data_IF_501337817457
#
_entry.id   IF_501337817457
#
_cell.length_a   1.000
_cell.length_b   1.000
_cell.length_c   1.000
_cell.angle_alpha   90.00
_cell.angle_beta   90.00
_cell.angle_gamma   90.00
#
_symmetry.space_group_name_H-M   'P 1'
#
loop_
_entity.id
_entity.type
_entity.pdbx_description
1 polymer ?
#
# COMPACT_ATOMS: atom_id res chain seq x y z
N UNK A 1 -16.35 17.19 20.03
CA UNK A 1 -15.24 16.44 19.39
C UNK A 1 -15.97 15.21 18.62
N UNK A 2 -16.01 14.92 17.15
CA UNK A 2 -15.95 13.69 16.54
C UNK A 2 -15.27 12.63 16.68
N UNK A 3 -16.37 11.86 16.87
CA UNK A 3 -15.75 10.05 17.58
C UNK A 3 -14.73 9.34 16.46
N UNK A 4 -15.09 10.11 15.47
CA UNK A 4 -14.68 9.29 14.24
C UNK A 4 -12.71 9.63 14.18
N UNK A 5 -12.68 11.24 14.63
CA UNK A 5 -11.18 11.89 14.85
C UNK A 5 -10.23 11.78 15.57
N UNK A 6 -10.95 11.21 17.07
CA UNK A 6 -10.48 10.73 18.08
C UNK A 6 -9.99 9.49 18.04
N UNK A 7 -11.05 8.52 17.33
CA UNK A 7 -10.10 6.97 16.62
C UNK A 7 -9.39 7.31 16.21
N UNK A 8 -9.52 8.06 14.79
CA UNK A 8 -8.26 8.25 14.17
C UNK A 8 -7.43 8.70 14.40
N UNK A 9 -7.15 9.28 15.20
CA UNK A 9 -5.81 10.26 16.40
C UNK A 9 -4.95 8.77 16.93
N UNK A 10 -5.90 8.25 17.97
CA UNK A 10 -5.89 7.46 18.62
C UNK A 10 -4.73 6.15 17.86
N UNK A 11 -5.26 5.72 16.21
CA UNK A 11 -5.41 4.71 15.37
C UNK A 11 -3.86 5.05 14.98
N UNK A 12 -3.74 6.53 14.48
CA UNK A 12 -2.63 6.85 14.30
C UNK A 12 -1.58 6.76 14.70
N UNK A 13 -1.91 7.31 16.22
CA UNK A 13 -0.39 7.00 17.73
C UNK A 13 -0.04 5.99 17.53
N UNK A 14 -1.07 4.63 17.64
CA UNK A 14 -0.58 3.29 17.48
C UNK A 14 0.14 3.04 16.62
N UNK A 15 -0.63 3.20 15.49
CA UNK A 15 0.47 2.71 13.96
C UNK A 15 1.93 3.06 13.79
N UNK A 16 1.81 4.25 14.50
CA UNK A 16 3.11 4.97 14.30
C UNK A 16 4.07 3.75 15.67
N UNK A 17 3.84 3.45 16.41
CA UNK A 17 4.74 2.82 17.31
C UNK A 17 4.49 1.95 17.11
N UNK A 18 4.22 1.30 15.26
CA UNK A 18 4.68 -0.06 15.17
C UNK A 18 5.45 -0.20 14.49
N UNK A 19 6.38 -1.49 15.11
CA UNK A 19 8.14 -1.61 15.08
C UNK A 19 8.23 -2.26 13.23
N UNK A 20 6.77 -2.40 12.69
CA UNK A 20 6.81 -2.94 11.08
C UNK A 20 7.11 -1.72 10.49
N UNK A 21 6.69 -0.83 10.77
CA UNK A 21 6.21 0.77 10.08
C UNK A 21 7.64 0.81 9.70
N UNK A 22 8.91 1.21 10.87
CA UNK A 22 10.40 1.42 10.43
C UNK A 22 10.59 0.58 10.11
N UNK A 23 11.01 -0.54 9.96
CA UNK A 23 11.10 -1.37 9.29
C UNK A 23 11.18 -1.61 7.50
N UNK A 24 10.01 -1.56 7.42
CA UNK A 24 9.40 -1.38 6.01
C UNK A 24 9.90 -0.10 5.56
N UNK A 25 9.87 1.44 6.33
CA UNK A 25 10.23 2.82 5.88
C UNK A 25 11.84 2.75 5.48
N UNK A 26 12.45 1.73 6.84
CA UNK A 26 13.87 2.01 6.48
C UNK A 26 14.49 1.09 4.96
N UNK A 27 14.05 0.47 5.13
CA UNK A 27 14.08 -0.42 3.52
C UNK A 27 13.87 0.49 2.46
N UNK A 28 12.62 1.13 2.27
CA UNK A 28 12.36 1.56 1.00
C UNK A 28 13.10 2.97 1.19
N UNK A 29 13.73 3.44 2.05
CA UNK A 29 14.69 4.81 1.99
C UNK A 29 15.96 4.15 1.21
N UNK A 30 15.98 3.18 2.06
CA UNK A 30 17.32 2.16 1.78
C UNK A 30 17.86 1.83 0.20
N UNK A 31 16.31 1.47 -0.48
CA UNK A 31 16.52 0.93 -1.89
C UNK A 31 15.93 2.35 -2.96
N UNK A 32 15.31 3.47 -2.22
CA UNK A 32 15.91 4.49 -3.17
C UNK A 32 17.18 5.33 -3.27
N UNK A 33 17.67 5.28 -2.15
CA UNK A 33 19.36 5.40 -1.69
C UNK A 33 20.15 4.45 -2.99
N UNK A 34 19.61 3.11 -2.35
CA UNK A 34 20.54 2.52 -3.06
C UNK A 34 20.68 2.14 -4.79
N UNK A 35 19.35 2.90 -5.32
CA UNK A 35 18.76 2.90 -6.98
C UNK A 35 20.45 3.39 -7.82
N UNK A 36 21.30 4.25 -7.20
CA UNK A 36 22.65 4.87 -7.63
C UNK A 36 23.30 3.50 -7.70
N UNK A 37 23.22 2.64 -7.19
CA UNK A 37 24.11 1.97 -7.99
C UNK A 37 24.03 0.83 -9.05
N UNK A 38 22.62 0.65 -8.94
CA UNK A 38 21.67 0.00 -10.28
C UNK A 38 22.05 1.23 -11.76
N UNK A 39 21.59 2.68 -11.26
CA UNK A 39 21.57 3.71 -12.43
C UNK A 39 23.51 3.47 -13.09
N UNK A 40 24.49 3.49 -12.17
CA UNK A 40 25.77 3.33 -13.02
C UNK A 40 25.84 1.72 -13.96
N UNK A 41 25.34 1.10 -13.60
CA UNK A 41 25.01 0.16 -14.88
C UNK A 41 24.53 0.11 -16.20
N UNK A 42 23.85 1.37 -15.90
CA UNK A 42 22.80 1.90 -17.28
C UNK A 42 23.53 2.52 -17.48
N UNK A 43 23.92 2.59 -19.00
CA UNK A 43 24.72 3.83 -20.12
C UNK A 43 24.13 4.87 -20.54
N UNK A 44 24.26 5.99 -19.42
CA UNK A 44 23.13 7.32 -20.23
C UNK A 44 21.66 7.42 -19.75
N UNK A 45 20.85 6.40 -18.59
CA UNK A 45 19.73 6.64 -18.35
C UNK A 45 19.60 6.45 -16.74
N UNK A 46 20.13 6.91 -16.26
CA UNK A 46 20.87 6.92 -15.05
C UNK A 46 19.52 7.29 -13.89
N UNK A 47 19.01 8.65 -14.41
CA UNK A 47 17.98 9.27 -13.54
C UNK A 47 16.40 8.70 -14.57
N UNK A 48 16.20 7.98 -14.88
CA UNK A 48 15.06 7.46 -15.40
C UNK A 48 14.82 6.31 -14.33
N UNK A 49 15.74 5.24 -14.21
CA UNK A 49 16.17 3.93 -13.34
C UNK A 49 16.25 4.89 -12.10
N UNK A 50 16.56 5.90 -11.43
CA UNK A 50 16.39 6.21 -10.13
C UNK A 50 14.91 6.39 -9.55
N UNK A 51 14.22 7.60 -10.99
CA UNK A 51 12.69 7.46 -10.91
C UNK A 51 12.23 6.66 -10.46
N UNK A 52 12.32 5.54 -11.72
CA UNK A 52 10.70 4.23 -11.03
C UNK A 52 11.69 3.19 -10.42
N UNK A 53 12.69 2.76 -9.72
CA UNK A 53 13.05 2.63 -8.56
C UNK A 53 12.41 2.97 -7.54
N UNK A 54 12.74 4.36 -7.09
CA UNK A 54 11.93 5.29 -6.08
C UNK A 54 10.77 4.73 -6.10
N UNK A 55 9.59 5.14 -7.24
CA UNK A 55 8.27 5.12 -7.29
C UNK A 55 8.05 3.95 -7.04
N UNK A 56 8.78 2.61 -7.93
CA UNK A 56 8.39 1.23 -7.71
C UNK A 56 8.88 0.75 -5.67
N UNK A 57 9.47 1.43 -4.89
CA UNK A 57 9.70 1.22 -3.72
C UNK A 57 8.30 2.13 -2.93
N UNK A 58 8.23 2.94 -3.39
CA UNK A 58 7.51 3.47 -2.33
C UNK A 58 5.84 2.78 -2.31
N UNK A 59 5.57 2.27 -3.90
CA UNK A 59 4.26 1.81 -3.88
C UNK A 59 4.52 0.12 -3.10
N UNK A 60 5.51 -0.44 -3.45
CA UNK A 60 5.50 -1.88 -2.66
C UNK A 60 5.71 -2.03 -1.21
N UNK A 61 6.09 -0.90 -0.91
CA UNK A 61 6.64 -0.66 0.61
C UNK A 61 5.82 -0.02 0.99
N UNK A 62 4.81 0.60 0.77
CA UNK A 62 3.45 1.35 0.57
C UNK A 62 2.68 0.57 1.04
N UNK A 63 2.48 -0.56 0.00
CA UNK A 63 1.32 -1.73 -0.07
C UNK A 63 1.87 -2.85 1.10
N UNK A 64 2.87 -2.92 1.61
CA UNK A 64 3.84 -3.46 2.76
C UNK A 64 3.23 -3.06 3.64
N UNK A 65 3.06 -1.74 4.20
CA UNK A 65 2.74 -1.15 5.21
C UNK A 65 1.08 -0.99 5.56
N UNK A 66 0.45 -1.08 4.62
CA UNK A 66 -0.65 -0.94 4.41
C UNK A 66 -1.41 -2.15 4.74
N UNK A 67 -0.83 -3.13 4.00
CA UNK A 67 -0.93 -4.50 4.22
C UNK A 67 -0.89 -5.22 5.69
N UNK A 68 0.37 -5.07 6.12
CA UNK A 68 0.79 -5.89 7.32
C UNK A 68 0.08 -4.78 8.86
N UNK A 69 0.15 -3.16 8.42
CA UNK A 69 -0.67 -2.66 9.78
C UNK A 69 -2.13 -3.06 9.56
N UNK A 70 -2.56 -2.58 8.64
CA UNK A 70 -4.07 -2.83 8.46
C UNK A 70 -4.54 -3.98 8.51
N UNK A 71 -3.59 -5.34 8.19
CA UNK A 71 -4.18 -6.23 8.93
C UNK A 71 -4.41 -6.48 10.36
N UNK A 72 -3.39 -6.10 11.13
CA UNK A 72 -2.62 -6.30 12.50
C UNK A 72 -4.24 -5.55 12.99
N UNK A 73 -4.63 -4.46 12.97
CA UNK A 73 -5.09 -3.33 13.69
C UNK A 73 -6.41 -3.73 14.09
N UNK A 74 -7.14 -4.38 13.87
CA UNK A 74 -8.75 -4.73 14.00
C UNK A 74 -8.29 -6.02 14.93
N UNK A 75 -7.56 -6.80 14.29
CA UNK A 75 -7.44 -8.15 15.00
C UNK A 75 -6.67 -7.99 16.74
N UNK A 76 -5.63 -6.96 16.66
CA UNK A 76 -5.55 -7.04 18.24
C UNK A 76 -6.23 -6.65 19.17
N UNK A 77 -7.54 -5.71 18.45
CA UNK A 77 -8.18 -5.47 19.58
C UNK A 77 -9.17 -6.73 19.65
N UNK A 78 -9.86 -7.51 18.94
CA UNK A 78 -10.53 -8.33 18.96
C UNK A 78 -9.96 -9.56 19.68
N UNK A 79 -8.61 -9.69 19.82
CA UNK A 79 -7.67 -10.51 20.68
C UNK A 79 -7.94 -10.00 22.15
N UNK A 80 -7.64 -9.14 22.72
CA UNK A 80 -7.48 -8.13 23.59
C UNK A 80 -8.93 -7.98 24.48
N UNK A 81 -9.78 -8.36 23.52
CA UNK A 81 -11.13 -8.03 24.42
C UNK A 81 -11.86 -6.59 24.54
N UNK A 82 -10.88 -5.95 24.24
CA UNK A 82 -11.11 -4.51 24.30
C UNK A 82 -12.46 -4.19 23.62
N UNK A 83 -13.06 -4.47 22.45
CA UNK A 83 -13.93 -4.78 21.78
C UNK A 83 -15.17 -4.82 22.61
N UNK A 84 -15.32 -5.63 23.89
CA UNK A 84 -16.80 -5.55 24.66
C UNK A 84 -16.79 -4.43 25.40
N UNK A 85 -15.17 -3.87 25.75
CA UNK A 85 -15.05 -2.50 26.70
C UNK A 85 -15.58 -1.23 25.86
N UNK A 86 -15.13 -1.46 24.89
CA UNK A 86 -15.37 -0.17 23.53
C UNK A 86 -17.39 -0.06 23.27
N UNK A 87 -18.03 -1.52 23.23
CA UNK A 87 -19.15 -1.82 22.76
C UNK A 87 -19.81 -1.72 24.10
N UNK A 88 -19.14 -1.59 25.20
CA UNK A 88 -20.50 -1.00 26.58
C UNK A 88 -20.29 0.37 26.17
N UNK A 89 -20.29 1.44 25.66
CA UNK A 89 -20.51 2.59 25.29
C UNK A 89 -21.21 2.51 23.55
N UNK A 90 -21.72 3.65 23.68
CA UNK A 90 -23.27 3.81 22.36
C UNK A 90 -22.15 4.08 20.97
N UNK A 91 -21.40 3.43 20.90
CA UNK A 91 -20.76 3.97 19.66
C UNK A 91 -21.53 3.09 18.18
N UNK A 92 -21.54 3.61 17.37
CA UNK A 92 -22.18 2.83 15.98
C UNK A 92 -20.87 1.92 15.03
N UNK A 93 -21.04 0.78 14.65
CA UNK A 93 -19.78 0.09 14.11
C UNK A 93 -19.11 1.10 12.81
N UNK A 94 -19.80 1.58 12.24
CA UNK A 94 -19.39 2.12 11.43
C UNK A 94 -18.19 3.51 11.54
N UNK A 95 -18.46 4.00 12.68
CA UNK A 95 -18.15 4.69 13.40
C UNK A 95 -16.86 4.55 13.91
N UNK A 96 -16.34 3.62 14.18
CA UNK A 96 -15.17 2.57 14.59
C UNK A 96 -14.17 1.93 13.29
N UNK A 97 -15.17 1.67 12.46
CA UNK A 97 -14.31 1.09 11.13
C UNK A 97 -13.89 2.03 10.10
N UNK A 98 -15.02 3.60 10.06
CA UNK A 98 -14.07 4.63 9.30
C UNK A 98 -13.08 5.20 10.06
N UNK A 99 -13.15 5.73 11.40
CA UNK A 99 -11.78 6.09 12.39
C UNK A 99 -10.71 5.34 12.10
N UNK A 100 -10.95 4.37 11.91
CA UNK A 100 -9.58 2.88 11.68
C UNK A 100 -8.99 3.08 10.31
N UNK A 101 -9.56 3.42 9.51
CA UNK A 101 -9.69 3.97 8.04
C UNK A 101 -8.84 4.96 7.75
N UNK A 102 -9.59 5.80 8.53
CA UNK A 102 -8.69 7.63 8.22
C UNK A 102 -7.53 7.36 9.19
N UNK A 103 -7.54 6.96 10.12
CA UNK A 103 -6.06 6.81 11.22
C UNK A 103 -4.91 6.10 10.16
N UNK A 104 -4.96 4.80 9.64
CA UNK A 104 -4.22 4.12 8.60
C UNK A 104 -4.02 5.07 7.21
N UNK A 105 -4.83 5.99 6.81
CA UNK A 105 -4.97 6.90 5.75
C UNK A 105 -4.10 7.53 5.93
N UNK A 106 -4.55 8.39 6.88
CA UNK A 106 -2.98 9.75 7.65
C UNK A 106 -1.48 9.04 7.54
N UNK A 107 -1.42 7.34 8.42
CA UNK A 107 -0.34 7.04 8.89
C UNK A 107 0.29 6.78 7.05
N UNK A 108 -0.16 6.33 5.94
CA UNK A 108 0.49 5.97 5.10
C UNK A 108 0.84 7.55 4.01
N UNK A 109 -0.25 8.43 4.51
CA UNK A 109 0.20 9.74 3.54
C UNK A 109 1.57 10.37 4.22
N UNK A 110 1.80 10.16 5.27
CA UNK A 110 2.77 10.79 6.44
C UNK A 110 4.29 9.98 5.55
N UNK A 111 4.26 8.58 5.79
CA UNK A 111 4.96 7.74 5.47
C UNK A 111 5.33 7.47 3.63
N UNK A 112 4.58 7.94 3.26
CA UNK A 112 4.54 8.22 1.75
C UNK A 112 4.98 9.61 1.54
N UNK A 113 4.95 10.94 2.08
CA UNK A 113 5.43 12.39 1.98
C UNK A 113 7.04 11.74 2.62
N UNK A 114 7.66 11.37 3.58
CA UNK A 114 8.74 11.01 4.08
C UNK A 114 9.47 10.01 2.95
N UNK A 115 8.86 9.20 1.91
CA UNK A 115 9.18 8.52 0.92
C UNK A 115 9.69 9.60 0.01
N UNK A 116 8.77 10.34 -0.22
CA UNK A 116 8.73 11.46 -1.21
C UNK A 116 9.22 12.47 -1.87
N UNK A 117 10.21 13.18 0.24
CA UNK A 117 11.13 14.11 0.25
C UNK A 117 12.08 13.18 0.06
N UNK A 118 12.38 12.22 0.67
CA UNK A 118 13.59 12.03 0.42
C UNK A 118 14.16 11.55 -1.13
N UNK A 119 13.67 11.06 -1.77
CA UNK A 119 13.55 10.82 -3.43
C UNK A 119 13.60 11.84 -3.92
N UNK A 120 12.60 12.96 -3.64
CA UNK A 120 12.92 14.03 -4.49
C UNK A 120 14.08 14.83 -4.06
N UNK A 121 14.55 14.57 -2.64
CA UNK A 121 15.89 15.52 -2.54
C UNK A 121 17.05 14.61 -3.13
N UNK A 122 16.97 13.74 -3.10
CA UNK A 122 18.42 12.36 -4.03
C UNK A 122 17.94 12.93 -5.36
N UNK A 123 16.82 13.12 -5.97
CA UNK A 123 17.04 13.84 -7.43
C UNK A 123 17.43 14.92 -7.91
N UNK A 124 17.07 15.20 -6.71
CA UNK A 124 17.53 17.20 -6.60
C UNK A 124 19.23 17.03 -7.05
N UNK A 125 19.82 16.40 -6.35
CA UNK A 125 21.10 16.17 -5.95
C UNK A 125 21.70 15.47 -7.07
N UNK A 126 21.05 14.39 -7.63
CA UNK A 126 21.57 13.70 -8.63
C UNK A 126 21.15 14.68 -10.00
N UNK A 127 20.80 16.03 -9.85
CA UNK A 127 20.99 17.13 -11.22
C UNK A 127 18.99 16.84 -12.05
N UNK A 128 18.64 16.10 -11.50
CA UNK A 128 17.10 15.64 -12.70
C UNK A 128 16.30 16.58 -12.30
N UNK A 129 15.95 16.98 -13.52
CA UNK A 129 14.46 18.24 -13.57
C UNK A 129 13.28 17.23 -12.79
N UNK A 130 12.46 17.94 -11.81
CA UNK A 130 11.32 17.64 -11.31
C UNK A 130 10.28 17.76 -12.08
N UNK A 131 9.20 17.47 -12.74
CA UNK A 131 8.59 17.61 -13.20
C UNK A 131 7.07 17.11 -12.67
N UNK A 132 5.56 18.09 -13.40
CA UNK A 132 4.13 17.85 -12.78
C UNK A 132 4.23 16.60 -12.78
N UNK A 133 4.97 15.43 -13.10
CA UNK A 133 4.21 14.22 -13.49
C UNK A 133 4.81 13.31 -12.52
N UNK A 134 6.11 13.98 -12.31
CA UNK A 134 6.38 13.11 -10.44
C UNK A 134 5.53 13.22 -9.38
N UNK A 135 4.68 14.95 -9.35
CA UNK A 135 4.18 14.49 -8.10
C UNK A 135 2.83 14.14 -8.35
N UNK A 136 2.55 14.07 -9.58
CA UNK A 136 1.13 12.87 -10.07
C UNK A 136 0.81 11.56 -9.88
N UNK A 137 2.70 11.26 -10.02
CA UNK A 137 2.45 9.96 -9.85
C UNK A 137 2.82 9.25 -8.78
N UNK A 138 3.49 10.19 -7.52
CA UNK A 138 3.06 9.94 -6.04
C UNK A 138 1.74 9.78 -5.52
N UNK A 139 1.10 10.90 -6.56
CA UNK A 139 -0.58 11.44 -5.94
C UNK A 139 -1.15 9.83 -6.40
N UNK A 140 -1.04 9.33 -7.37
CA UNK A 140 -1.51 7.52 -8.26
C UNK A 140 -1.14 6.94 -7.43
N UNK A 141 -0.10 6.63 -6.43
CA UNK A 141 0.10 5.54 -5.84
C UNK A 141 -0.55 5.88 -4.21
N UNK A 142 -0.85 6.67 -3.67
CA UNK A 142 -1.21 7.55 -2.53
C UNK A 142 -2.90 6.72 -2.94
N UNK A 143 -3.64 6.93 -3.85
CA UNK A 143 -4.84 6.28 -3.87
C UNK A 143 -5.04 4.49 -4.26
N UNK A 144 -4.14 4.38 -4.84
CA UNK A 144 -3.79 2.99 -4.95
C UNK A 144 -3.62 2.57 -3.25
N UNK A 145 -2.68 2.99 -2.80
CA UNK A 145 -2.86 2.73 -0.92
C UNK A 145 -4.04 2.72 -0.08
N UNK A 146 -4.95 3.72 -0.97
CA UNK A 146 -6.28 3.93 0.01
C UNK A 146 -6.87 2.48 -0.39
N UNK A 147 -7.20 2.38 -1.76
CA UNK A 147 -7.77 0.89 -2.31
C UNK A 147 -7.32 -0.75 -1.37
N UNK A 148 -6.04 -0.71 -1.26
CA UNK A 148 -5.24 -1.59 -0.70
C UNK A 148 -5.36 -1.46 1.14
N UNK A 149 -5.58 -0.33 1.55
CA UNK A 149 -6.15 0.01 2.88
C UNK A 149 -7.41 -0.52 3.31
N UNK A 150 -8.25 0.15 2.50
CA UNK A 150 -9.86 -0.39 2.50
C UNK A 150 -9.88 -1.88 2.59
N UNK A 151 -9.26 -2.81 1.27
CA UNK A 151 -9.79 -3.98 1.47
C UNK A 151 -8.98 -4.97 2.43
N UNK A 152 -7.48 -4.01 3.41
CA UNK A 152 -6.76 -4.90 4.37
C UNK A 152 -7.60 -4.93 5.89
N UNK A 153 -8.17 -3.56 6.26
CA UNK A 153 -9.49 -3.17 7.32
C UNK A 153 -10.63 -4.09 6.98
N UNK A 154 -10.98 -4.78 5.85
CA UNK A 154 -12.00 -5.27 5.55
C UNK A 154 -12.05 -6.29 6.04
N UNK A 155 -11.14 -7.04 5.26
CA UNK A 155 -10.13 -8.56 5.96
C UNK A 155 -9.92 -8.68 7.43
N UNK A 156 -9.57 -7.61 7.81
CA UNK A 156 -8.89 -7.80 9.01
C UNK A 156 -10.29 -8.34 10.27
N UNK A 157 -11.11 -7.66 10.07
CA UNK A 157 -12.97 -8.11 10.68
C UNK A 157 -13.00 -9.20 10.44
N UNK A 158 -12.69 -10.39 9.12
CA UNK A 158 -13.24 -11.43 8.74
C UNK A 158 -12.45 -13.11 9.28
N UNK A 159 -11.08 -12.68 9.10
CA UNK A 159 -9.73 -13.61 9.01
C UNK A 159 -8.84 -12.99 9.86
N UNK A 160 -7.53 -14.30 10.47
CA UNK A 160 -6.81 -14.09 11.21
C UNK A 160 -5.79 -13.26 10.08
N UNK A 161 -5.20 -12.02 11.27
CA UNK A 161 -4.01 -11.41 10.32
C UNK A 161 -3.01 -11.81 9.56
N UNK A 162 -2.47 -13.26 9.62
CA UNK A 162 -1.82 -14.09 8.80
C UNK A 162 -2.82 -13.85 7.28
N UNK A 163 -4.06 -14.38 7.54
CA UNK A 163 -4.28 -14.79 6.60
C UNK A 163 -5.46 -13.75 5.57
N UNK A 164 -5.62 -13.00 6.47
CA UNK A 164 -5.62 -11.36 5.33
C UNK A 164 -4.48 -10.68 5.23
N UNK A 165 -2.94 -10.93 5.36
CA UNK A 165 -2.06 -10.21 5.06
C UNK A 165 -1.80 -10.64 3.87
N UNK A 166 -2.04 -12.06 3.47
CA UNK A 166 -1.92 -13.05 2.60
C UNK A 166 -2.47 -12.93 1.23
N UNK A 167 -4.38 -13.09 1.45
CA UNK A 167 -5.53 -12.89 0.82
C UNK A 167 -4.59 -11.41 0.53
N UNK A 168 -4.42 -10.26 0.99
CA UNK A 168 -4.42 -8.73 0.52
C UNK A 168 -3.19 -8.76 -0.29
N UNK A 169 -2.24 -9.54 0.05
CA UNK A 169 -0.74 -9.57 -0.79
C UNK A 169 -1.11 -10.16 -2.14
N UNK A 170 -1.83 -11.05 -2.03
CA UNK A 170 -2.24 -12.25 -3.51
C UNK A 170 -3.16 -10.96 -4.27
N UNK A 171 -3.74 -10.08 -3.90
CA UNK A 171 -4.68 -9.28 -4.16
C UNK A 171 -3.73 -8.18 -5.05
N UNK A 172 -3.09 -7.80 -4.61
CA UNK A 172 -1.77 -6.59 -4.65
C UNK A 172 -0.97 -7.66 -5.84
N UNK A 173 -0.44 -8.23 -5.82
CA UNK A 173 0.16 -9.06 -6.86
C UNK A 173 -0.49 -9.60 -7.83
N UNK A 174 -1.74 -9.82 -7.61
CA UNK A 174 -2.45 -9.89 -8.77
C UNK A 174 -2.82 -9.11 -9.74
N UNK A 175 -3.22 -7.89 -8.72
CA UNK A 175 -3.51 -6.31 -9.47
C UNK A 175 -2.41 -5.71 -10.64
N UNK A 176 -0.87 -6.29 -10.04
CA UNK A 176 -0.14 -6.01 -11.14
C UNK A 176 0.28 -6.77 -11.68
N UNK A 177 -0.21 -7.77 -12.23
CA UNK A 177 -0.36 -8.87 -12.98
C UNK A 177 -1.12 -9.36 -13.95
N UNK A 178 -2.69 -8.55 -13.94
CA UNK A 178 -3.39 -8.08 -14.76
C UNK A 178 -3.31 -7.70 -16.45
N UNK A 179 -1.98 -6.76 -16.50
CA UNK A 179 -1.53 -6.64 -18.02
C UNK A 179 -0.98 -8.22 -18.57
N UNK A 180 -0.32 -9.04 -17.67
CA UNK A 180 0.50 -10.33 -18.39
C UNK A 180 -0.45 -11.21 -18.52
N UNK A 181 -2.27 -11.34 -17.44
CA UNK A 181 -3.08 -11.94 -18.08
C UNK A 181 -3.93 -11.87 -19.27
N UNK A 182 -3.53 -10.68 -19.60
CA UNK A 182 -4.78 -9.72 -20.87
C UNK A 182 -3.35 -10.20 -22.06
N UNK A 183 -2.11 -10.11 -22.16
CA UNK A 183 -1.31 -11.03 -23.13
C UNK A 183 -0.97 -12.85 -23.13
N UNK A 184 -1.76 -13.37 -22.32
CA UNK A 184 -1.91 -14.78 -22.55
C UNK A 184 -1.48 -15.36 -23.66
N UNK A 185 -0.88 -16.38 -23.93
CA UNK A 185 -0.34 -16.80 -25.40
C UNK A 185 -2.27 -17.84 -25.50
N UNK A 186 -2.10 -17.50 -27.04
CA UNK A 186 -3.14 -18.73 -27.50
C UNK A 186 -3.91 -20.15 -27.26
N UNK A 187 -2.30 -20.14 -26.66
CA UNK A 187 -2.03 -21.78 -26.31
C UNK A 187 -3.15 -22.41 -25.05
N UNK A 188 -3.70 -21.21 -24.48
CA UNK A 188 -4.83 -21.28 -23.06
C UNK A 188 -6.13 -21.38 -23.93
N UNK A 189 -6.28 -21.27 -25.14
CA UNK A 189 -7.66 -21.11 -25.83
C UNK A 189 -8.27 -22.42 -25.79
N UNK A 190 -9.38 -22.31 -25.47
CA UNK A 190 -10.56 -23.92 -24.70
C UNK A 190 -10.32 -24.12 -23.97
N UNK A 191 -9.21 -23.95 -22.92
CA UNK A 191 -8.96 -24.64 -21.28
C UNK A 191 -9.76 -24.04 -20.23
N UNK A 192 -10.11 -24.56 -19.27
CA UNK A 192 -10.64 -24.23 -18.47
C UNK A 192 -9.93 -23.25 -17.24
N UNK A 193 -8.42 -23.20 -17.83
CA UNK A 193 -7.96 -22.15 -16.81
C UNK A 193 -7.96 -20.72 -17.41
N UNK A 194 -8.20 -20.21 -19.00
CA UNK A 194 -8.58 -19.86 -19.35
C UNK A 194 -9.43 -18.80 -19.01
N UNK A 195 -11.17 -19.47 -18.66
CA UNK A 195 -11.82 -18.96 -17.74
C UNK A 195 -12.20 -18.62 -16.32
N UNK A 196 -10.97 -19.47 -15.36
CA UNK A 196 -10.44 -18.59 -14.43
C UNK A 196 -9.95 -17.85 -14.51
N UNK A 197 -9.24 -17.64 -15.23
CA UNK A 197 -7.99 -16.12 -15.26
C UNK A 197 -9.07 -15.27 -15.86
N UNK A 198 -10.40 -15.04 -16.58
CA UNK A 198 -10.70 -14.04 -17.08
C UNK A 198 -11.66 -13.71 -16.10
N UNK A 199 -12.11 -14.29 -15.27
CA UNK A 199 -13.02 -14.49 -14.36
C UNK A 199 -11.95 -13.75 -13.24
N UNK A 200 -10.70 -14.09 -12.73
CA UNK A 200 -9.64 -13.17 -11.87
C UNK A 200 -9.80 -11.65 -12.60
N UNK A 201 -9.69 -11.77 -13.69
CA UNK A 201 -9.15 -10.08 -14.70
C UNK A 201 -10.65 -9.65 -14.39
N UNK A 202 -11.92 -9.78 -14.54
CA UNK A 202 -12.74 -8.87 -14.15
C UNK A 202 -13.31 -8.87 -12.47
N UNK A 203 -12.94 -9.54 -11.92
CA UNK A 203 -12.67 -9.66 -10.13
C UNK A 203 -11.90 -8.33 -9.70
N UNK A 204 -10.54 -8.52 -9.99
CA UNK A 204 -9.67 -8.22 -9.22
C UNK A 204 -8.98 -6.52 -10.11
N UNK A 205 -9.41 -5.88 -9.30
CA UNK A 205 -9.26 -4.36 -9.95
C UNK A 205 -7.90 -4.05 -10.42
N UNK A 206 -7.43 -3.35 -11.81
CA UNK A 206 -6.30 -3.34 -12.77
C UNK A 206 -5.44 -2.38 -11.81
N UNK A 207 -4.60 -2.54 -10.94
CA UNK A 207 -3.61 -2.11 -10.09
C UNK A 207 -2.74 -1.21 -10.95
N UNK A 208 -2.60 -1.51 -12.41
CA UNK A 208 -1.54 -1.06 -13.36
C UNK A 208 -1.67 0.21 -13.63
N UNK A 209 -2.74 0.78 -13.67
CA UNK A 209 -3.71 1.97 -13.79
C UNK A 209 -2.95 3.04 -13.13
N UNK A 210 -2.42 2.65 -12.29
CA UNK A 210 -1.90 4.05 -11.17
C UNK A 210 -0.25 3.89 -11.10
N UNK A 211 0.02 2.84 -12.08
CA UNK A 211 1.46 3.00 -12.55
C UNK A 211 1.88 4.27 -13.75
N UNK A 212 2.30 4.97 -13.24
CA UNK A 212 2.57 5.96 -14.69
C UNK A 212 4.02 5.73 -14.91
#
# INVERSE_FOLDING_TARGET
MNRIVTIAQNTFRESIRDKVLYVLLFFALATILGSKVLGWISIGQDIKIIKDISLAAMSVFGALIAIFVGATLVYKEMDKKTLYTILSQPMKRYEFVTGKYLGLVALLGVSLIIMAAGSTLYLKIAGAAIGLIWFQAILLIYIKLLLITAFAILLSTVVSPILGALIVFSFYVGGHATDVLRDLPPQFDGTRAKQVLETLYYVIPNLNLFNV
#
